data_IF_464730194403
#
_entry.id   IF_464730194403
#
_cell.length_a   1.000
_cell.length_b   1.000
_cell.length_c   1.000
_cell.angle_alpha   90.00
_cell.angle_beta   90.00
_cell.angle_gamma   90.00
#
_symmetry.space_group_name_H-M   'P 1'
#
loop_
_entity.id
_entity.type
_entity.pdbx_description
1 polymer ?
#
# COMPACT_ATOMS: atom_id res chain seq x y z
N UNK A 1 8.33 25.14 17.56
CA UNK A 1 6.67 25.18 18.20
C UNK A 1 6.32 25.54 19.53
N UNK A 2 5.76 25.80 20.18
CA UNK A 2 5.37 26.27 20.95
C UNK A 2 4.25 25.69 21.51
N UNK A 3 2.90 25.24 20.55
CA UNK A 3 1.96 24.64 20.87
C UNK A 3 1.43 23.34 20.09
N UNK A 4 0.97 22.23 20.63
CA UNK A 4 0.45 20.73 20.23
C UNK A 4 -0.92 20.92 20.65
N UNK A 5 -1.25 20.05 19.05
CA UNK A 5 -3.17 20.09 19.17
C UNK A 5 -3.08 18.18 19.20
N UNK A 6 -3.40 17.77 20.34
CA UNK A 6 -3.58 16.17 19.77
C UNK A 6 -5.30 16.09 19.35
N UNK A 7 -5.76 15.42 18.05
CA UNK A 7 -6.90 15.00 17.62
C UNK A 7 -7.29 13.65 17.81
N UNK A 8 -7.81 12.99 18.87
CA UNK A 8 -8.46 11.64 18.73
C UNK A 8 -9.81 11.82 17.42
N UNK A 9 -10.36 11.17 16.55
CA UNK A 9 -11.14 11.55 15.63
C UNK A 9 -12.13 10.46 15.86
N UNK A 10 -13.27 10.56 15.62
CA UNK A 10 -14.37 9.87 15.92
C UNK A 10 -15.36 9.89 14.87
N UNK A 11 -16.18 9.34 14.05
CA UNK A 11 -17.32 9.49 13.35
C UNK A 11 -18.34 10.87 13.74
N UNK A 12 -18.52 11.19 14.75
CA UNK A 12 -19.63 12.15 15.15
C UNK A 12 -18.44 13.65 15.77
N UNK A 13 -17.83 12.77 16.28
CA UNK A 13 -17.15 14.02 17.22
C UNK A 13 -15.30 13.81 17.19
N UNK A 14 -15.12 15.14 17.75
CA UNK A 14 -13.13 15.05 18.04
C UNK A 14 -13.15 15.50 18.96
N UNK A 15 -12.21 14.44 20.02
CA UNK A 15 -11.59 15.03 21.17
C UNK A 15 -10.47 15.51 20.87
N UNK A 16 -10.05 16.78 21.69
CA UNK A 16 -8.74 17.81 21.02
C UNK A 16 -8.65 18.25 22.31
N UNK A 17 -7.09 17.49 22.41
CA UNK A 17 -5.96 18.28 23.89
C UNK A 17 -5.13 19.27 23.03
N UNK A 18 -4.98 20.87 23.68
CA UNK A 18 -4.20 21.50 23.43
C UNK A 18 -3.04 21.34 24.97
N UNK A 19 -1.89 21.17 24.35
CA UNK A 19 -0.44 21.58 25.32
C UNK A 19 0.29 22.67 25.01
N UNK A 20 1.16 23.18 25.82
CA UNK A 20 1.74 24.16 26.10
C UNK A 20 3.43 23.65 25.47
N UNK A 21 4.60 24.32 25.61
CA UNK A 21 6.14 24.01 25.59
C UNK A 21 6.54 23.43 26.93
N UNK A 22 6.03 23.47 28.30
CA UNK A 22 6.37 22.77 29.31
C UNK A 22 5.21 21.32 29.17
N UNK A 23 4.37 21.10 28.50
CA UNK A 23 3.69 20.17 28.07
C UNK A 23 2.82 19.93 29.29
N UNK A 24 1.94 21.13 29.86
CA UNK A 24 0.96 21.68 30.90
C UNK A 24 -0.02 21.52 29.72
N UNK A 25 -1.67 21.17 30.05
CA UNK A 25 -2.77 20.54 29.31
C UNK A 25 -3.34 22.13 29.44
N UNK A 26 -3.41 23.11 28.72
CA UNK A 26 -3.98 24.43 28.67
C UNK A 26 -5.50 24.06 28.00
N UNK A 27 -6.43 23.42 27.11
CA UNK A 27 -7.93 22.95 27.27
C UNK A 27 -7.68 21.50 26.35
N UNK A 28 -9.19 20.99 26.72
CA UNK A 28 -9.49 20.09 26.42
C UNK A 28 -11.11 19.96 25.62
N UNK A 29 -11.40 19.47 24.81
CA UNK A 29 -12.77 19.79 24.72
C UNK A 29 -13.11 18.47 23.68
N UNK A 30 -14.51 18.60 23.65
CA UNK A 30 -15.25 17.46 22.45
C UNK A 30 -15.76 18.58 21.72
N UNK A 31 -15.71 18.35 20.49
CA UNK A 31 -16.52 18.98 19.62
C UNK A 31 -17.10 18.14 18.56
N UNK A 32 -17.90 18.41 17.56
CA UNK A 32 -18.39 18.11 15.72
C UNK A 32 -17.35 17.88 15.19
N UNK A 33 -17.57 16.45 14.56
CA UNK A 33 -16.39 16.27 13.34
C UNK A 33 -17.41 17.06 12.13
N UNK A 34 -17.19 18.29 12.29
CA UNK A 34 -17.52 19.12 11.16
C UNK A 34 -16.39 20.25 10.77
N UNK A 35 -15.92 20.88 9.91
CA UNK A 35 -15.16 22.14 9.46
C UNK A 35 -15.50 23.21 10.25
N UNK A 36 -16.86 23.80 10.39
CA UNK A 36 -17.40 25.21 11.27
C UNK A 36 -16.75 25.11 12.31
N UNK A 37 -16.93 23.48 12.68
CA UNK A 37 -16.63 23.71 15.14
C UNK A 37 -15.09 23.65 14.70
N UNK A 38 -14.40 23.11 14.10
CA UNK A 38 -12.58 22.69 13.79
C UNK A 38 -12.53 24.57 14.08
N UNK A 39 -12.77 25.03 12.56
CA UNK A 39 -12.74 26.48 12.96
C UNK A 39 -13.13 27.58 13.70
N UNK A 40 -13.95 26.91 14.67
CA UNK A 40 -14.60 28.06 15.70
C UNK A 40 -13.86 27.62 16.90
N UNK A 41 -13.24 26.38 17.08
CA UNK A 41 -12.55 26.19 17.99
C UNK A 41 -10.63 26.66 17.84
N UNK A 42 -10.61 26.78 16.70
CA UNK A 42 -8.86 27.42 16.68
C UNK A 42 -8.93 28.62 16.83
N UNK A 43 -10.39 29.21 16.05
CA UNK A 43 -10.66 30.60 16.74
C UNK A 43 -10.61 31.19 17.98
N UNK A 44 -11.34 30.55 18.73
CA UNK A 44 -11.68 30.41 20.24
C UNK A 44 -9.96 30.44 20.92
N UNK A 45 -9.30 29.51 20.84
CA UNK A 45 -8.16 29.07 21.60
C UNK A 45 -7.17 29.69 20.67
N UNK A 46 -6.86 30.43 19.51
CA UNK A 46 -5.95 31.00 19.02
C UNK A 46 -6.35 32.66 19.64
N UNK A 47 -7.64 33.15 20.02
CA UNK A 47 -7.62 34.12 21.39
C UNK A 47 -7.10 34.03 22.23
N UNK A 48 -7.27 32.88 23.14
CA UNK A 48 -7.13 32.48 24.28
C UNK A 48 -5.59 32.38 24.69
N UNK A 49 -5.01 31.41 24.39
CA UNK A 49 -3.94 30.96 24.34
C UNK A 49 -3.19 31.26 23.75
N UNK A 50 -3.17 32.61 22.72
CA UNK A 50 -2.04 33.43 21.66
C UNK A 50 -1.71 32.23 20.52
N UNK A 51 -2.59 31.29 20.28
CA UNK A 51 -2.03 30.15 19.18
C UNK A 51 -1.23 31.10 17.67
N UNK A 52 -0.44 30.91 17.45
CA UNK A 52 -0.57 31.61 16.16
C UNK A 52 0.80 29.79 15.32
N UNK A 53 -0.28 29.98 14.14
CA UNK A 53 -0.31 29.01 13.02
C UNK A 53 1.42 28.60 12.92
N UNK A 54 2.36 29.31 12.67
CA UNK A 54 3.80 29.25 12.69
C UNK A 54 4.28 28.67 13.83
N UNK A 55 3.88 28.42 14.78
CA UNK A 55 4.06 27.97 15.99
C UNK A 55 3.22 27.07 16.53
N UNK A 56 2.05 26.40 16.08
CA UNK A 56 1.46 25.25 16.33
C UNK A 56 1.77 24.29 15.59
N UNK A 57 1.48 23.13 16.35
CA UNK A 57 1.04 21.61 15.42
C UNK A 57 0.04 20.82 15.71
N UNK A 58 -1.24 20.57 15.06
CA UNK A 58 -1.93 19.38 14.85
C UNK A 58 -1.35 18.34 14.47
N UNK A 59 -1.74 17.08 15.66
CA UNK A 59 -1.23 15.64 15.30
C UNK A 59 -2.56 15.01 15.02
N UNK A 60 -2.54 13.91 14.84
CA UNK A 60 -3.83 12.68 14.54
C UNK A 60 -3.54 11.57 14.64
N UNK A 61 -4.05 10.78 14.44
CA UNK A 61 -3.66 9.20 14.05
C UNK A 61 -4.90 9.10 12.90
N UNK A 62 -4.00 8.17 11.67
CA UNK A 62 -5.42 8.02 10.82
C UNK A 62 -6.37 7.45 11.06
N UNK A 63 -7.51 7.72 11.45
CA UNK A 63 -8.67 7.05 11.41
C UNK A 63 -9.53 6.80 10.32
N UNK A 64 -9.37 6.24 9.20
CA UNK A 64 -10.47 5.56 8.15
C UNK A 64 -11.02 6.83 7.27
N UNK A 65 -11.65 6.78 7.09
CA UNK A 65 -12.25 7.83 6.20
C UNK A 65 -12.51 9.09 7.13
N UNK A 66 -13.10 9.17 8.76
CA UNK A 66 -13.20 10.18 9.36
C UNK A 66 -12.68 11.22 9.39
N UNK A 67 -11.44 10.98 9.37
CA UNK A 67 -10.40 11.82 9.73
C UNK A 67 -9.86 12.85 8.31
N UNK A 68 -10.43 12.59 7.10
CA UNK A 68 -9.86 13.03 6.25
C UNK A 68 -10.47 14.64 6.05
N UNK A 69 -11.63 14.99 6.35
CA UNK A 69 -12.19 16.24 6.45
C UNK A 69 -12.02 17.30 6.97
N UNK A 70 -11.16 16.79 8.47
CA UNK A 70 -10.69 17.17 8.98
C UNK A 70 -9.37 17.84 8.78
N UNK A 71 -8.07 16.89 8.26
CA UNK A 71 -7.07 17.11 7.49
C UNK A 71 -6.89 18.22 6.13
N UNK A 72 -8.26 17.98 5.51
CA UNK A 72 -8.02 18.68 4.52
C UNK A 72 -8.53 20.21 4.56
N UNK A 73 -9.62 20.47 5.88
CA UNK A 73 -9.42 21.76 6.53
C UNK A 73 -8.15 22.26 7.28
N UNK A 74 -7.54 21.53 7.97
CA UNK A 74 -6.36 22.18 8.53
C UNK A 74 -5.30 22.36 7.54
N UNK A 75 -5.06 22.12 6.24
CA UNK A 75 -4.62 21.73 5.44
C UNK A 75 -4.28 23.35 4.75
N UNK A 76 -6.08 23.45 4.27
CA UNK A 76 -6.38 24.96 3.51
C UNK A 76 -6.13 25.92 4.89
N UNK A 77 -6.42 26.06 5.80
CA UNK A 77 -6.07 26.36 7.13
C UNK A 77 -4.21 27.13 7.11
N UNK A 78 -3.77 26.34 6.60
CA UNK A 78 -2.34 26.49 6.37
C UNK A 78 -1.82 26.00 7.93
N UNK A 79 -2.24 25.15 8.84
CA UNK A 79 -2.19 24.24 9.87
C UNK A 79 -0.97 23.26 9.88
N UNK A 80 0.13 23.56 10.19
CA UNK A 80 1.55 22.00 10.35
C UNK A 80 0.73 20.88 10.90
N UNK A 81 0.05 20.11 10.23
CA UNK A 81 -0.66 18.70 10.60
C UNK A 81 0.35 17.20 10.25
N UNK A 82 0.09 16.61 11.26
CA UNK A 82 0.98 15.23 11.33
C UNK A 82 0.01 14.29 11.21
N UNK A 83 -0.42 13.26 10.21
CA UNK A 83 -0.67 12.26 10.46
C UNK A 83 0.10 11.17 11.17
N UNK A 84 0.08 10.81 12.32
CA UNK A 84 1.15 10.11 13.40
C UNK A 84 0.27 8.38 12.92
N UNK A 85 1.68 7.79 12.72
CA UNK A 85 1.42 5.78 12.39
C UNK A 85 0.81 5.99 13.69
N UNK A 86 -0.68 4.86 14.21
CA UNK A 86 -1.23 4.17 15.75
C UNK A 86 0.03 3.65 16.20
N UNK A 87 0.65 3.10 15.38
CA UNK A 87 1.81 2.09 16.86
C UNK A 87 2.53 2.67 17.11
N UNK A 88 3.53 4.00 16.88
CA UNK A 88 4.50 4.63 16.84
C UNK A 88 3.98 5.50 18.38
N UNK A 89 2.56 6.22 18.06
CA UNK A 89 1.58 6.68 19.21
C UNK A 89 1.95 5.69 20.19
N UNK A 90 1.23 4.35 20.18
CA UNK A 90 1.43 2.89 21.49
C UNK A 90 2.20 2.78 21.62
N UNK A 91 3.56 2.84 20.90
CA UNK A 91 5.17 2.29 21.53
C UNK A 91 5.45 3.42 22.46
N UNK A 92 5.01 5.01 22.10
CA UNK A 92 5.57 5.89 22.46
C UNK A 92 5.15 5.98 24.65
N UNK A 93 3.89 5.32 24.35
CA UNK A 93 3.15 5.70 26.11
C UNK A 93 3.54 4.55 27.24
N UNK A 94 4.20 3.44 26.33
CA UNK A 94 4.21 1.72 27.40
C UNK A 94 2.75 1.56 27.88
N UNK A 95 2.97 1.13 28.96
CA UNK A 95 1.04 -0.11 29.04
C UNK A 95 0.54 0.81 30.03
N UNK A 96 0.17 1.45 29.62
CA UNK A 96 -0.90 2.34 30.08
C UNK A 96 -2.51 2.03 30.43
N UNK A 97 -2.68 1.91 31.56
CA UNK A 97 -4.00 1.30 31.86
C UNK A 97 -5.49 2.42 31.43
N UNK A 98 -6.26 2.24 31.10
CA UNK A 98 -7.59 3.33 31.02
C UNK A 98 -7.69 3.70 28.99
N UNK A 99 -8.75 3.56 28.79
CA UNK A 99 -8.75 3.58 27.68
C UNK A 99 -10.42 4.80 27.72
N UNK A 100 -10.16 5.99 27.33
CA UNK A 100 -10.83 7.45 27.28
C UNK A 100 -10.43 8.41 25.88
N UNK A 101 -11.23 8.16 25.12
CA UNK A 101 -11.15 9.52 23.65
C UNK A 101 -9.89 10.53 24.20
N UNK A 102 -10.85 11.16 25.03
CA UNK A 102 -9.90 12.23 25.81
C UNK A 102 -8.07 12.10 26.03
N UNK A 103 -8.18 11.09 27.22
CA UNK A 103 -6.98 10.48 27.49
C UNK A 103 -6.02 10.20 25.98
N UNK A 104 -6.50 9.85 25.24
CA UNK A 104 -5.76 9.96 23.64
C UNK A 104 -5.96 11.04 23.22
N UNK A 105 -6.28 12.07 23.04
CA UNK A 105 -6.44 12.94 22.54
C UNK A 105 -5.13 13.77 23.21
N UNK A 106 -4.95 13.43 24.04
CA UNK A 106 -3.80 14.16 25.07
C UNK A 106 -2.84 13.56 24.81
N UNK A 107 -2.54 12.11 24.81
CA UNK A 107 -1.30 11.40 24.34
C UNK A 107 -0.85 11.30 23.13
N UNK A 108 -1.96 11.81 22.10
CA UNK A 108 -1.55 12.53 20.31
C UNK A 108 -0.86 13.63 20.80
N UNK A 109 -1.32 14.79 21.83
CA UNK A 109 -0.47 15.97 21.78
C UNK A 109 0.56 15.65 22.13
N UNK A 110 0.91 14.94 23.54
CA UNK A 110 1.90 14.52 23.88
C UNK A 110 3.46 13.93 23.16
N UNK A 111 2.97 12.88 22.30
CA UNK A 111 3.57 12.35 21.51
C UNK A 111 3.69 13.34 19.98
N UNK A 112 3.05 14.01 19.59
CA UNK A 112 3.56 15.32 18.82
C UNK A 112 4.51 16.31 19.30
N UNK A 113 4.92 16.67 20.86
CA UNK A 113 5.50 17.28 21.68
C UNK A 113 6.86 16.70 21.49
N UNK A 114 6.47 15.42 22.15
CA UNK A 114 8.20 14.46 22.36
C UNK A 114 8.73 14.39 20.82
N UNK A 115 8.27 13.68 20.16
CA UNK A 115 8.62 13.52 18.68
C UNK A 115 8.06 14.60 17.36
N UNK A 116 8.46 15.71 17.85
CA UNK A 116 8.32 16.94 16.91
C UNK A 116 9.68 16.78 15.67
N UNK A 117 10.67 16.01 15.97
CA UNK A 117 11.43 16.23 14.88
C UNK A 117 11.48 15.21 14.14
N UNK A 118 10.48 14.42 14.22
CA UNK A 118 10.05 13.02 13.39
C UNK A 118 8.52 13.61 12.35
N UNK A 119 8.04 15.09 12.46
CA UNK A 119 6.98 14.80 12.20
C UNK A 119 6.97 15.23 10.75
N UNK A 120 6.16 14.54 10.15
CA UNK A 120 5.42 14.77 8.78
C UNK A 120 4.72 15.31 8.46
N UNK A 121 4.71 16.69 7.63
CA UNK A 121 3.35 17.53 7.52
C UNK A 121 2.60 16.93 6.53
N UNK A 122 1.40 16.83 6.38
CA UNK A 122 0.51 16.62 5.70
C UNK A 122 0.43 17.81 4.23
N UNK A 123 1.29 17.52 3.20
CA UNK A 123 1.24 18.93 1.79
C UNK A 123 -0.13 18.60 1.20
N UNK A 124 -0.41 19.60 0.39
CA UNK A 124 -1.48 19.93 -0.27
C UNK A 124 -1.30 18.67 -1.32
N UNK A 125 -0.24 18.02 -1.80
CA UNK A 125 0.02 16.48 -2.56
C UNK A 125 -0.14 15.83 -2.47
N UNK A 126 -0.29 15.57 -0.78
CA UNK A 126 -0.77 13.85 -0.07
C UNK A 126 -2.24 14.08 -0.32
N UNK A 127 -2.85 15.38 -0.10
CA UNK A 127 -4.54 15.77 -0.04
C UNK A 127 -4.75 15.83 -1.72
N UNK A 128 -4.34 16.09 -2.33
CA UNK A 128 -4.79 15.34 -3.50
C UNK A 128 -4.77 13.91 -4.19
N UNK A 129 -3.62 13.28 -3.95
CA UNK A 129 -3.33 12.40 -4.10
C UNK A 129 -4.14 11.07 -3.23
N UNK A 130 -4.80 11.67 -1.84
CA UNK A 130 -6.03 10.81 -1.38
C UNK A 130 -7.04 11.12 -2.64
N UNK A 131 -7.21 11.94 -2.99
CA UNK A 131 -8.56 11.97 -4.33
C UNK A 131 -8.37 10.33 -5.07
N UNK A 132 -7.24 10.12 -6.00
CA UNK A 132 -6.81 9.12 -6.54
C UNK A 132 -6.50 7.64 -5.82
N UNK A 133 -6.51 7.41 -4.59
CA UNK A 133 -6.62 6.66 -3.24
C UNK A 133 -8.37 6.25 -2.81
N UNK A 134 -9.11 7.35 -3.00
CA UNK A 134 -10.05 6.70 -3.08
C UNK A 134 -11.14 6.57 -4.11
N UNK A 135 -10.58 6.23 -5.49
CA UNK A 135 -11.01 6.16 -6.86
C UNK A 135 -10.57 4.67 -6.58
N UNK A 136 -9.49 4.41 -6.66
CA UNK A 136 -8.67 3.08 -6.96
C UNK A 136 -9.16 2.04 -5.75
N UNK A 137 -9.91 2.08 -4.20
CA UNK A 137 -10.40 1.72 -3.18
C UNK A 137 -11.68 1.34 -3.51
N UNK A 138 -12.70 2.14 -4.16
CA UNK A 138 -13.69 2.20 -5.11
C UNK A 138 -13.82 0.98 -6.42
N UNK A 139 -13.06 1.16 -6.99
CA UNK A 139 -12.30 0.33 -7.84
C UNK A 139 -12.08 -0.96 -7.66
N UNK A 140 -11.50 -1.42 -6.40
CA UNK A 140 -10.99 -2.75 -5.90
C UNK A 140 -12.79 -3.11 -5.04
N UNK A 141 -13.34 -2.23 -4.59
CA UNK A 141 -14.69 -2.35 -4.15
C UNK A 141 -15.64 -3.49 -5.09
N UNK A 142 -15.48 -2.54 -6.01
CA UNK A 142 -16.51 -3.35 -7.46
C UNK A 142 -16.03 -4.13 -7.94
N UNK A 143 -14.25 -4.55 -8.02
CA UNK A 143 -13.81 -5.37 -8.73
C UNK A 143 -14.55 -7.00 -8.03
N UNK A 144 -14.38 -6.39 -6.26
CA UNK A 144 -14.43 -7.73 -5.05
C UNK A 144 -15.87 -7.93 -5.55
N UNK A 145 -17.14 -6.95 -5.60
CA UNK A 145 -18.16 -7.40 -5.81
C UNK A 145 -18.62 -8.23 -6.79
N UNK A 146 -18.27 -7.56 -8.27
CA UNK A 146 -18.04 -8.54 -9.27
C UNK A 146 -17.70 -9.43 -9.65
N UNK A 147 -16.74 -10.11 -8.49
CA UNK A 147 -16.51 -11.34 -8.13
C UNK A 147 -17.38 -12.12 -7.25
N UNK A 148 -17.84 -11.64 -6.03
CA UNK A 148 -18.65 -12.34 -5.54
C UNK A 148 -19.97 -12.98 -6.09
N UNK A 149 -20.32 -11.89 -7.15
CA UNK A 149 -21.77 -12.31 -8.14
C UNK A 149 -21.17 -13.42 -8.80
N UNK A 150 -20.01 -13.49 -9.55
CA UNK A 150 -19.34 -14.35 -10.67
C UNK A 150 -19.60 -15.87 -10.05
N UNK A 151 -19.04 -15.77 -9.00
CA UNK A 151 -18.62 -16.80 -7.91
C UNK A 151 -20.20 -17.78 -7.36
N UNK A 152 -21.38 -16.61 -7.16
CA UNK A 152 -22.79 -17.13 -6.82
C UNK A 152 -23.28 -17.73 -8.10
N UNK A 153 -22.89 -17.51 -9.32
CA UNK A 153 -23.83 -17.61 -10.22
C UNK A 153 -22.94 -19.15 -10.67
N UNK A 154 -21.71 -19.19 -10.21
CA UNK A 154 -20.63 -20.61 -10.90
C UNK A 154 -20.81 -21.89 -9.70
N UNK A 155 -21.22 -21.35 -8.38
CA UNK A 155 -21.29 -22.16 -6.85
C UNK A 155 -22.63 -22.39 -6.10
N UNK A 156 -22.54 -20.83 -5.71
CA UNK A 156 -23.98 -20.79 -5.08
C UNK A 156 -25.04 -21.39 -5.58
N UNK A 157 -25.29 -20.76 -7.11
CA UNK A 157 -26.54 -21.04 -7.14
C UNK A 157 -26.83 -22.12 -8.17
N UNK A 158 -25.74 -23.18 -7.87
CA UNK A 158 -26.11 -24.57 -8.85
C UNK A 158 -26.09 -25.49 -7.32
N UNK A 159 -26.12 -25.06 -6.45
CA UNK A 159 -26.56 -25.77 -5.16
C UNK A 159 -27.59 -25.46 -4.19
N UNK A 160 -28.64 -24.27 -4.95
CA UNK A 160 -30.14 -24.25 -4.50
C UNK A 160 -31.04 -24.66 -5.27
N UNK A 161 -31.89 -24.49 -4.91
CA UNK A 161 -33.58 -25.04 -5.52
C UNK A 161 -33.64 -25.02 -6.90
N UNK A 162 -33.72 -25.38 -7.28
CA UNK A 162 -33.84 -25.71 -9.39
C UNK A 162 -34.75 -24.53 -9.39
N UNK A 163 -35.79 -25.20 -9.47
CA UNK A 163 -36.78 -23.56 -9.42
C UNK A 163 -36.33 -22.28 -9.62
N UNK A 164 -35.51 -21.88 -8.39
CA UNK A 164 -34.77 -20.72 -8.63
C UNK A 164 -33.52 -20.34 -8.99
N UNK A 165 -32.78 -21.20 -9.40
CA UNK A 165 -31.50 -21.20 -9.99
C UNK A 165 -31.54 -20.27 -10.95
N UNK A 166 -32.51 -19.94 -12.26
CA UNK A 166 -32.80 -19.20 -12.99
C UNK A 166 -32.53 -17.90 -12.94
N UNK A 167 -34.05 -17.38 -11.69
CA UNK A 167 -34.14 -16.14 -10.86
C UNK A 167 -32.69 -15.66 -10.44
N UNK A 168 -32.18 -16.44 -9.56
CA UNK A 168 -30.86 -15.88 -8.87
C UNK A 168 -30.00 -15.11 -9.76
N UNK A 169 -30.03 -16.30 -10.60
CA UNK A 169 -28.57 -16.05 -12.07
C UNK A 169 -29.00 -14.66 -12.77
N UNK A 170 -29.96 -14.58 -13.19
CA UNK A 170 -30.72 -13.43 -13.88
C UNK A 170 -30.10 -12.36 -12.90
N UNK A 171 -30.41 -12.25 -11.91
CA UNK A 171 -30.37 -11.27 -10.64
C UNK A 171 -28.77 -10.96 -10.84
N UNK A 172 -28.26 -11.65 -10.17
CA UNK A 172 -26.21 -11.55 -10.30
C UNK A 172 -26.02 -11.00 -11.71
N UNK A 173 -26.47 -11.27 -12.93
CA UNK A 173 -26.33 -10.70 -14.32
C UNK A 173 -26.74 -9.50 -13.80
N UNK A 174 -27.82 -9.41 -13.80
CA UNK A 174 -28.17 -7.76 -13.94
C UNK A 174 -27.04 -6.83 -12.84
N UNK A 175 -26.62 -7.47 -11.81
CA UNK A 175 -25.69 -6.62 -10.98
C UNK A 175 -23.97 -6.39 -11.58
N UNK A 176 -23.70 -7.68 -12.35
CA UNK A 176 -22.27 -7.76 -12.63
C UNK A 176 -22.91 -6.61 -14.01
N UNK A 177 -23.49 -6.41 -14.61
CA UNK A 177 -24.08 -5.48 -15.59
C UNK A 177 -23.82 -4.32 -15.28
N UNK A 178 -24.75 -3.95 -14.12
CA UNK A 178 -24.29 -2.64 -13.25
C UNK A 178 -22.90 -2.36 -12.53
N UNK A 179 -22.44 -3.22 -11.97
CA UNK A 179 -20.72 -3.04 -11.53
C UNK A 179 -19.70 -3.35 -12.80
N UNK A 180 -19.76 -3.20 -14.10
CA UNK A 180 -19.00 -3.53 -15.21
C UNK A 180 -19.08 -1.50 -15.73
N UNK A 181 -20.51 -1.39 -15.83
CA UNK A 181 -20.89 0.04 -16.37
C UNK A 181 -19.94 1.25 -14.89
N UNK A 182 -20.13 0.92 -13.99
CA UNK A 182 -19.06 1.59 -12.77
C UNK A 182 -17.95 0.97 -12.79
N UNK A 183 -17.50 0.19 -13.11
CA UNK A 183 -15.88 -0.17 -13.34
C UNK A 183 -15.55 1.00 -14.71
N UNK A 184 -16.05 1.11 -15.63
CA UNK A 184 -15.91 1.71 -16.61
C UNK A 184 -15.63 3.54 -16.50
N UNK A 185 -16.48 3.68 -15.43
CA UNK A 185 -17.11 5.37 -14.71
C UNK A 185 -15.72 5.61 -13.97
N UNK A 186 -15.56 4.90 -12.80
CA UNK A 186 -14.37 4.85 -12.24
C UNK A 186 -13.13 4.86 -12.48
N UNK A 187 -12.61 3.57 -13.45
CA UNK A 187 -11.60 3.86 -14.69
C UNK A 187 -11.34 4.88 -15.57
N UNK A 188 -12.22 5.80 -15.95
CA UNK A 188 -12.14 7.08 -16.45
C UNK A 188 -11.94 8.39 -15.95
N UNK A 189 -12.96 8.27 -14.37
CA UNK A 189 -12.33 9.40 -13.87
C UNK A 189 -10.98 9.41 -12.98
N UNK A 190 -10.51 7.72 -12.92
CA UNK A 190 -9.13 7.86 -12.37
C UNK A 190 -7.88 8.57 -13.70
N UNK A 191 -7.90 7.73 -14.56
CA UNK A 191 -7.55 8.82 -15.79
C UNK A 191 -7.09 10.16 -16.00
N UNK A 192 -8.82 10.59 -16.06
CA UNK A 192 -8.76 12.11 -16.26
C UNK A 192 -8.16 13.08 -14.90
N UNK A 193 -8.22 12.36 -13.52
CA UNK A 193 -7.12 12.70 -12.51
C UNK A 193 -6.07 13.33 -12.95
N UNK A 194 -5.31 12.08 -13.32
CA UNK A 194 -4.20 11.33 -13.52
C UNK A 194 -3.89 12.57 -15.13
N UNK A 195 -4.59 12.39 -15.93
CA UNK A 195 -4.50 13.47 -16.90
C UNK A 195 -4.66 15.07 -16.89
N UNK A 196 -5.17 15.41 -15.83
CA UNK A 196 -5.62 16.73 -15.49
C UNK A 196 -4.09 17.44 -14.80
N UNK A 197 -3.00 16.22 -14.70
CA UNK A 197 -1.97 17.10 -14.12
C UNK A 197 -0.98 16.55 -15.19
N UNK A 198 0.11 17.25 -15.40
CA UNK A 198 0.93 17.31 -17.22
C UNK A 198 2.43 16.60 -16.32
N UNK A 199 2.57 16.46 -14.94
CA UNK A 199 3.51 15.77 -14.23
C UNK A 199 3.12 14.13 -14.34
N UNK A 200 2.37 14.09 -13.69
CA UNK A 200 1.48 12.92 -13.10
C UNK A 200 1.59 11.70 -14.24
N UNK A 201 0.55 12.63 -15.48
CA UNK A 201 0.51 11.70 -16.61
C UNK A 201 1.69 11.36 -17.27
N UNK A 202 2.75 12.36 -17.44
CA UNK A 202 4.20 11.69 -17.79
C UNK A 202 4.87 10.47 -17.19
N UNK A 203 4.56 10.62 -15.67
CA UNK A 203 5.17 9.53 -14.74
C UNK A 203 4.27 8.33 -15.20
N UNK A 204 2.86 8.82 -15.22
CA UNK A 204 2.17 7.28 -15.55
C UNK A 204 2.63 6.87 -16.95
N UNK A 205 2.66 7.47 -18.41
CA UNK A 205 3.34 6.94 -19.17
C UNK A 205 4.27 6.13 -19.58
N UNK A 206 5.48 6.55 -18.15
CA UNK A 206 6.25 6.11 -18.39
C UNK A 206 6.38 4.71 -17.63
N UNK A 207 5.51 4.48 -16.08
CA UNK A 207 4.96 3.68 -15.62
C UNK A 207 4.27 2.44 -16.73
N UNK A 208 3.83 2.94 -17.85
CA UNK A 208 3.19 1.74 -18.98
C UNK A 208 4.01 1.57 -19.97
N UNK A 209 4.95 1.90 -19.84
CA UNK A 209 6.08 1.41 -20.90
C UNK A 209 7.15 0.32 -20.11
N UNK A 210 6.67 0.23 -19.03
CA UNK A 210 7.55 -1.01 -18.51
C UNK A 210 6.85 -2.58 -19.11
N UNK A 211 7.71 -3.36 -18.96
CA UNK A 211 6.41 -4.78 -19.54
C UNK A 211 6.05 -5.43 -18.28
N UNK A 212 4.76 -5.43 -18.24
CA UNK A 212 4.23 -6.05 -16.85
C UNK A 212 3.26 -5.25 -16.10
N UNK A 213 3.67 -3.90 -16.24
CA UNK A 213 3.08 -2.78 -15.54
C UNK A 213 1.71 -1.82 -16.06
N UNK A 214 0.62 -2.50 -15.79
CA UNK A 214 -0.54 -2.03 -16.51
C UNK A 214 -1.43 -0.86 -15.64
N UNK A 215 -2.35 -0.32 -16.18
CA UNK A 215 -3.05 0.91 -16.11
C UNK A 215 -3.39 0.90 -14.39
N UNK A 216 -4.14 -0.23 -13.76
CA UNK A 216 -4.28 0.12 -12.36
C UNK A 216 -3.09 -0.35 -11.39
N UNK A 217 -1.79 -1.46 -11.96
CA UNK A 217 -1.08 -1.01 -11.05
C UNK A 217 -0.09 0.31 -11.19
N UNK A 218 0.10 0.97 -12.25
CA UNK A 218 0.29 2.23 -12.55
C UNK A 218 0.00 3.46 -12.00
N UNK A 219 -1.34 3.41 -11.78
CA UNK A 219 -2.27 4.35 -10.98
C UNK A 219 -1.73 4.42 -9.65
N UNK A 220 -1.71 3.00 -9.01
CA UNK A 220 -1.72 2.76 -7.89
C UNK A 220 0.22 3.19 -7.19
N UNK A 221 1.26 2.90 -8.41
CA UNK A 221 1.93 3.31 -7.79
C UNK A 221 1.97 4.84 -7.24
N UNK A 222 1.57 5.52 -8.60
CA UNK A 222 1.43 7.05 -8.42
C UNK A 222 0.92 7.08 -7.25
N UNK A 223 -0.42 6.73 -6.88
CA UNK A 223 -0.91 6.71 -5.52
C UNK A 223 -0.32 6.83 -4.02
N UNK A 224 0.63 5.55 -4.11
CA UNK A 224 1.05 5.23 -2.73
C UNK A 224 2.52 6.22 -2.69
N UNK A 225 3.53 6.49 -3.71
CA UNK A 225 4.25 6.90 -3.98
C UNK A 225 3.97 8.67 -3.83
N UNK A 226 2.67 8.94 -3.97
CA UNK A 226 2.83 10.51 -4.00
C UNK A 226 3.66 10.93 -5.11
N UNK A 227 3.17 10.45 -6.36
CA UNK A 227 4.10 10.65 -7.79
C UNK A 227 5.68 11.17 -7.16
N UNK A 228 6.34 9.61 -6.68
CA UNK A 228 7.78 9.43 -6.06
C UNK A 228 8.22 10.45 -5.15
N UNK A 229 7.02 11.63 -5.14
CA UNK A 229 7.54 12.45 -3.91
C UNK A 229 7.97 11.64 -1.90
N UNK A 230 7.35 10.73 -1.99
CA UNK A 230 7.19 10.06 -0.58
C UNK A 230 8.01 9.00 -0.29
N UNK A 231 9.05 8.31 -1.06
CA UNK A 231 9.58 7.78 -0.90
C UNK A 231 11.16 8.26 -1.32
N UNK A 232 12.55 8.35 -0.37
CA UNK A 232 13.91 8.79 -0.79
C UNK A 232 14.26 7.68 -1.44
N UNK A 233 13.96 6.56 -1.45
CA UNK A 233 14.93 5.06 -1.84
C UNK A 233 13.98 4.29 -2.21
N UNK A 234 14.59 2.70 -3.52
CA UNK A 234 13.95 2.40 -3.79
C UNK A 234 13.98 1.12 -2.80
N UNK A 235 14.27 1.07 -1.58
CA UNK A 235 14.05 -0.15 -1.04
C UNK A 235 12.85 0.34 0.14
N UNK A 236 12.68 1.16 0.59
CA UNK A 236 12.06 2.13 1.38
C UNK A 236 10.39 1.33 0.53
N UNK A 237 10.35 1.73 -0.77
CA UNK A 237 9.07 1.42 -1.27
C UNK A 237 8.90 -0.41 -1.85
N UNK A 238 10.42 -0.93 -1.38
CA UNK A 238 10.18 -2.07 -1.91
C UNK A 238 9.89 -2.98 -0.52
N UNK A 239 10.11 -2.58 0.59
CA UNK A 239 9.50 -2.62 2.17
C UNK A 239 8.02 -2.85 2.40
N UNK A 240 7.64 -1.37 1.62
CA UNK A 240 6.41 -0.98 2.36
C UNK A 240 5.54 -1.80 1.02
N UNK A 241 6.21 -2.12 0.34
CA UNK A 241 5.32 -3.24 -0.75
C UNK A 241 5.49 -5.00 -0.45
N UNK A 242 6.07 -5.00 0.48
CA UNK A 242 6.37 -6.50 1.13
C UNK A 242 7.10 -6.84 -0.04
N UNK A 243 7.96 -6.42 -0.58
CA UNK A 243 8.53 -7.68 -1.70
C UNK A 243 9.79 -7.80 -0.68
N UNK A 244 10.35 -6.76 -0.13
CA UNK A 244 11.41 -6.65 0.07
C UNK A 244 11.36 -8.23 1.53
N UNK A 245 12.27 -8.77 1.92
CA UNK A 245 12.58 -9.39 3.32
C UNK A 245 13.18 -8.69 4.35
N UNK A 246 12.71 -9.20 5.57
CA UNK A 246 13.77 -8.56 6.69
C UNK A 246 14.46 -9.55 7.49
N UNK A 247 15.83 -9.22 7.61
CA UNK A 247 16.40 -10.71 8.05
C UNK A 247 16.31 -10.60 9.68
N UNK A 248 15.90 -11.60 10.37
CA UNK A 248 15.35 -12.07 11.82
C UNK A 248 16.72 -12.65 12.66
N UNK A 249 17.89 -11.89 12.51
CA UNK A 249 19.09 -11.87 13.68
C UNK A 249 19.24 -10.92 14.72
N UNK A 250 19.16 -11.63 15.67
CA UNK A 250 19.43 -10.88 17.18
C UNK A 250 20.15 -11.41 17.57
N UNK A 251 21.63 -10.75 17.44
CA UNK A 251 22.86 -11.34 18.87
C UNK A 251 23.64 -12.58 17.56
N UNK A 252 24.62 -12.74 18.07
CA UNK A 252 25.32 -13.92 17.62
C UNK A 252 24.35 -15.45 16.96
N UNK A 253 23.11 -15.55 17.73
CA UNK A 253 22.69 -16.71 18.63
C UNK A 253 20.91 -16.89 17.80
N UNK A 254 20.67 -16.19 17.35
CA UNK A 254 19.32 -16.26 16.86
C UNK A 254 19.91 -16.03 15.10
N UNK A 255 19.42 -16.71 14.31
CA UNK A 255 19.29 -16.92 12.68
C UNK A 255 17.87 -17.17 12.68
N UNK A 256 16.55 -16.71 12.74
CA UNK A 256 15.41 -16.87 12.35
C UNK A 256 15.30 -16.86 10.47
N UNK A 257 14.76 -17.86 10.03
CA UNK A 257 14.01 -17.10 8.59
C UNK A 257 13.99 -15.78 8.46
N UNK A 258 14.45 -14.89 6.97
CA UNK A 258 13.89 -13.73 6.69
C UNK A 258 12.71 -14.11 6.36
N UNK A 259 11.61 -12.60 6.93
CA UNK A 259 10.26 -13.26 6.76
C UNK A 259 9.82 -10.96 5.99
N UNK A 260 8.46 -10.86 5.52
CA UNK A 260 8.13 -10.11 4.68
C UNK A 260 7.12 -9.60 6.02
N UNK A 261 6.85 -8.40 6.04
CA UNK A 261 6.47 -7.67 7.63
C UNK A 261 4.73 -7.97 7.33
N UNK A 262 3.65 -8.51 8.13
CA UNK A 262 2.90 -8.25 7.71
C UNK A 262 1.84 -6.81 7.70
N UNK A 263 2.61 -5.75 8.38
CA UNK A 263 2.40 -4.47 8.14
C UNK A 263 2.71 -4.04 6.41
N UNK A 264 2.84 -4.63 5.50
CA UNK A 264 3.17 -4.57 4.19
C UNK A 264 1.62 -4.20 3.38
N UNK A 265 2.24 -3.27 2.24
CA UNK A 265 0.62 -3.03 1.61
C UNK A 265 0.56 -4.16 1.20
N UNK A 266 -0.46 -4.53 1.50
CA UNK A 266 -0.79 -6.03 0.76
C UNK A 266 -1.49 -6.32 -0.96
N UNK A 267 -2.12 -4.58 -0.89
CA UNK A 267 -2.78 -4.70 -2.18
C UNK A 267 -1.60 -4.28 -3.19
N UNK A 268 -0.35 -3.47 -3.06
CA UNK A 268 0.72 -3.51 -3.93
C UNK A 268 1.77 -4.53 -4.21
N UNK A 269 1.66 -5.27 -2.84
CA UNK A 269 2.37 -6.95 -3.25
C UNK A 269 1.53 -7.52 -4.07
N UNK A 270 0.12 -7.90 -4.44
CA UNK A 270 -0.43 -8.22 -5.09
C UNK A 270 -0.82 -8.09 -6.19
N UNK A 271 -1.10 -7.10 -6.42
CA UNK A 271 -0.50 -5.84 -7.86
C UNK A 271 0.83 -6.42 -8.60
N UNK A 272 2.21 -6.40 -7.94
CA UNK A 272 3.30 -6.68 -8.49
C UNK A 272 3.24 -7.90 -8.57
N UNK A 273 2.82 -8.87 -7.99
CA UNK A 273 2.66 -9.91 -8.12
C UNK A 273 1.86 -10.85 -9.57
N UNK A 274 0.67 -10.00 -9.43
CA UNK A 274 -0.09 -10.24 -10.72
C UNK A 274 0.58 -9.85 -12.34
N UNK A 275 1.42 -8.78 -11.96
CA UNK A 275 2.00 -7.85 -12.96
C UNK A 275 3.55 -8.67 -13.14
N UNK A 276 4.05 -9.56 -12.26
CA UNK A 276 5.18 -10.51 -12.52
C UNK A 276 4.95 -11.47 -13.04
N UNK A 277 3.81 -12.08 -12.73
CA UNK A 277 3.29 -13.38 -13.31
C UNK A 277 2.68 -12.81 -14.95
N UNK A 278 2.41 -12.16 -15.09
CA UNK A 278 1.69 -11.73 -16.84
C UNK A 278 2.91 -11.27 -17.47
N UNK A 279 3.80 -10.63 -17.17
CA UNK A 279 5.25 -10.68 -17.80
C UNK A 279 6.15 -11.50 -18.10
N UNK A 280 5.83 -12.71 -17.30
CA UNK A 280 7.32 -13.77 -17.60
C UNK A 280 6.58 -14.46 -19.01
N UNK A 281 5.05 -14.47 -19.03
CA UNK A 281 4.34 -14.51 -20.59
C UNK A 281 4.84 -13.65 -21.52
N UNK A 282 5.76 -12.60 -21.92
CA UNK A 282 6.20 -11.61 -22.71
C UNK A 282 8.00 -12.04 -22.83
N UNK A 283 8.34 -12.49 -21.52
CA UNK A 283 9.92 -12.01 -21.30
C UNK A 283 10.37 -11.01 -21.17
N UNK A 284 9.47 -10.42 -20.19
CA UNK A 284 9.80 -9.08 -19.75
C UNK A 284 10.82 -8.52 -18.45
N UNK A 285 11.08 -7.84 -18.21
CA UNK A 285 12.35 -6.93 -17.45
C UNK A 285 11.43 -7.41 -15.47
N UNK A 286 10.19 -7.03 -15.39
CA UNK A 286 10.05 -6.99 -13.79
C UNK A 286 9.56 -8.83 -13.49
N UNK A 287 9.72 -9.48 -14.69
CA UNK A 287 9.28 -10.72 -13.86
C UNK A 287 10.98 -11.50 -13.63
N UNK A 288 12.35 -11.02 -14.01
CA UNK A 288 13.35 -11.52 -12.87
C UNK A 288 13.47 -11.14 -11.42
N UNK A 289 12.88 -10.01 -11.23
CA UNK A 289 13.06 -9.53 -10.11
C UNK A 289 12.33 -10.50 -8.59
N UNK A 290 10.86 -10.37 -9.08
CA UNK A 290 9.81 -11.07 -8.34
C UNK A 290 9.54 -12.47 -8.80
N UNK A 291 9.95 -13.38 -9.61
CA UNK A 291 9.71 -14.61 -10.26
C UNK A 291 10.81 -15.34 -9.01
N UNK A 292 12.07 -14.74 -9.19
CA UNK A 292 13.01 -15.78 -8.42
C UNK A 292 12.49 -15.92 -6.85
N UNK A 293 11.72 -14.93 -6.13
CA UNK A 293 11.26 -14.79 -5.27
C UNK A 293 10.26 -15.62 -5.58
N UNK A 294 9.46 -15.60 -5.77
CA UNK A 294 8.34 -16.13 -6.08
C UNK A 294 8.39 -18.11 -6.25
N UNK A 295 9.45 -18.48 -7.07
CA UNK A 295 9.47 -19.54 -7.17
C UNK A 295 10.59 -20.28 -5.63
N UNK A 296 11.47 -19.36 -5.33
CA UNK A 296 11.71 -19.74 -3.71
C UNK A 296 10.89 -19.83 -2.97
N UNK A 297 9.33 -19.06 -2.84
CA UNK A 297 8.46 -19.70 -1.95
C UNK A 297 7.48 -20.75 -2.45
N UNK A 298 7.75 -20.81 -3.71
CA UNK A 298 6.46 -22.36 -4.26
C UNK A 298 7.73 -23.52 -3.80
N UNK A 299 9.26 -23.56 -3.86
CA UNK A 299 9.86 -24.99 -3.86
C UNK A 299 9.53 -25.01 -2.01
N UNK A 300 9.25 -24.05 -1.39
CA UNK A 300 9.28 -24.18 0.53
C UNK A 300 7.47 -24.60 0.77
N UNK A 301 6.15 -24.27 -0.59
CA UNK A 301 5.40 -24.61 0.27
C UNK A 301 4.95 -26.13 -0.39
N UNK A 302 5.54 -26.42 -1.00
CA UNK A 302 5.69 -27.98 -1.34
C UNK A 302 6.40 -29.05 -0.18
N UNK A 303 6.65 -28.83 0.22
CA UNK A 303 7.38 -29.56 1.71
C UNK A 303 7.12 -29.95 2.07
N UNK A 304 6.07 -28.61 3.05
CA UNK A 304 5.25 -29.18 4.22
C UNK A 304 4.27 -30.49 4.41
N UNK A 305 4.08 -30.66 3.00
CA UNK A 305 2.64 -31.25 2.88
C UNK A 305 3.10 -33.01 2.57
N UNK A 306 4.17 -33.10 2.27
CA UNK A 306 4.49 -34.44 2.14
C UNK A 306 5.23 -35.43 2.72
N UNK A 307 5.55 -34.54 4.02
CA UNK A 307 6.62 -34.96 5.44
C UNK A 307 5.76 -36.12 6.54
N UNK A 308 4.33 -36.33 5.76
CA UNK A 308 3.60 -37.79 6.67
C UNK A 308 3.15 -38.86 6.01
N UNK A 309 3.65 -39.59 5.29
CA UNK A 309 3.50 -40.84 4.74
C UNK A 309 5.08 -41.66 4.38
N UNK A 310 5.23 -42.71 5.26
CA UNK A 310 6.64 -43.52 5.30
C UNK A 310 7.52 -43.87 4.31
N UNK A 311 8.64 -43.79 4.86
CA UNK A 311 9.77 -44.47 4.21
C UNK A 311 9.85 -45.85 3.62
N UNK A 312 10.84 -46.39 2.93
CA UNK A 312 11.03 -47.73 2.89
C UNK A 312 12.28 -47.06 2.11
N UNK A 313 13.65 -48.50 1.84
CA UNK A 313 14.85 -48.00 2.18
C UNK A 313 15.76 -48.27 0.95
N UNK A 314 16.96 -47.35 0.96
CA UNK A 314 18.02 -47.89 0.43
C UNK A 314 18.82 -48.14 -0.63
N UNK A 315 18.79 -47.58 -1.80
CA UNK A 315 19.73 -47.57 -2.64
C UNK A 315 20.19 -46.85 -4.07
N UNK A 316 21.38 -46.83 -4.70
CA UNK A 316 21.62 -45.52 -5.94
C UNK A 316 21.46 -44.23 -5.56
N UNK A 317 23.00 -43.70 -5.65
CA UNK A 317 23.27 -42.09 -5.75
C UNK A 317 23.11 -42.42 -7.13
N UNK A 318 22.02 -41.28 -7.43
CA UNK A 318 22.10 -40.48 -9.17
C UNK A 318 22.35 -38.87 -8.89
N UNK A 319 22.37 -38.19 -9.26
CA UNK A 319 22.75 -36.96 -10.23
C UNK A 319 21.28 -36.04 -10.09
N UNK A 320 20.97 -34.89 -9.06
CA UNK A 320 19.86 -34.05 -9.60
C UNK A 320 19.95 -33.24 -10.74
N UNK A 321 20.91 -33.22 -12.00
CA UNK A 321 20.95 -32.66 -13.12
C UNK A 321 19.75 -33.10 -14.12
N UNK A 322 19.09 -33.96 -13.99
CA UNK A 322 18.30 -34.51 -15.14
C UNK A 322 17.08 -34.99 -15.13
N UNK A 323 16.29 -34.51 -14.31
CA UNK A 323 14.78 -34.74 -14.19
C UNK A 323 13.83 -33.83 -13.83
N UNK A 324 13.63 -32.68 -14.49
CA UNK A 324 13.10 -31.62 -14.21
C UNK A 324 12.31 -30.72 -15.91
N UNK A 325 12.28 -31.66 -16.57
CA UNK A 325 12.36 -31.14 -18.29
C UNK A 325 11.14 -32.53 -18.75
N UNK A 326 10.55 -33.63 -17.81
CA UNK A 326 9.66 -34.21 -18.17
C UNK A 326 8.51 -34.38 -17.47
N UNK A 327 8.12 -33.48 -17.41
CA UNK A 327 6.39 -33.38 -16.79
C UNK A 327 5.25 -32.54 -16.65
N UNK A 328 5.63 -31.86 -18.09
CA UNK A 328 4.58 -30.84 -18.82
C UNK A 328 4.40 -31.14 -20.13
N UNK A 329 4.12 -32.28 -20.78
CA UNK A 329 3.87 -32.40 -22.08
C UNK A 329 2.91 -33.48 -22.07
N UNK A 330 1.50 -33.03 -21.96
CA UNK A 330 0.25 -33.51 -22.20
C UNK A 330 -0.47 -32.92 -21.64
N UNK A 331 -1.30 -31.79 -21.96
CA UNK A 331 -2.42 -30.80 -22.09
C UNK A 331 -2.15 -29.97 -23.00
N UNK A 332 -1.93 -29.73 -24.10
CA UNK A 332 -2.14 -28.84 -25.12
C UNK A 332 -1.36 -28.76 -26.47
N UNK A 333 -1.94 -30.02 -27.29
CA UNK A 333 -1.60 -29.94 -28.46
C UNK A 333 -1.86 -29.20 -29.28
N UNK A 334 -0.81 -28.38 -29.95
CA UNK A 334 -0.20 -27.46 -30.87
C UNK A 334 1.03 -27.36 -30.94
N UNK A 335 1.34 -27.91 -32.10
CA UNK A 335 2.67 -27.45 -32.91
C UNK A 335 2.54 -25.62 -33.43
N UNK A 336 3.76 -24.94 -32.93
CA UNK A 336 4.14 -23.87 -33.56
C UNK A 336 5.80 -23.85 -33.93
N UNK A 337 5.79 -23.75 -34.87
CA UNK A 337 6.98 -23.70 -36.31
C UNK A 337 7.57 -22.37 -35.58
N UNK A 338 9.30 -22.67 -35.92
CA UNK A 338 9.70 -21.25 -35.96
C UNK A 338 9.91 -20.83 -37.08
N UNK A 339 10.47 -19.63 -36.66
CA UNK A 339 10.44 -18.34 -37.89
C UNK A 339 11.38 -17.08 -37.13
N UNK A 340 12.48 -17.13 -36.87
CA UNK A 340 13.33 -15.88 -37.76
C UNK A 340 13.68 -14.47 -36.99
N UNK A 341 14.78 -14.27 -36.96
CA UNK A 341 15.76 -13.38 -36.04
C UNK A 341 15.65 -12.45 -37.18
N UNK A 342 15.64 -10.98 -37.15
CA UNK A 342 16.21 -9.68 -37.36
C UNK A 342 16.39 -8.78 -36.66
N UNK A 343 17.52 -8.06 -36.39
CA UNK A 343 17.84 -6.72 -35.83
C UNK A 343 18.74 -5.81 -36.77
N UNK A 344 19.19 -4.81 -36.33
CA UNK A 344 18.68 -3.43 -35.53
C UNK A 344 18.84 -1.69 -36.31
N UNK A 345 18.55 -1.12 -35.34
CA UNK A 345 19.44 0.36 -34.90
C UNK A 345 19.02 1.21 -34.45
N UNK A 346 19.55 2.34 -33.46
CA UNK A 346 19.33 3.17 -32.38
C UNK A 346 19.51 4.49 -32.30
N UNK A 347 19.59 4.81 -31.04
CA UNK A 347 19.53 6.25 -30.69
C UNK A 347 18.51 7.37 -30.98
N UNK A 348 17.76 8.09 -29.80
CA UNK A 348 19.03 9.24 -29.16
C UNK A 348 18.34 8.77 -27.65
N UNK A 349 19.10 8.62 -26.48
CA UNK A 349 18.69 8.87 -24.78
C UNK A 349 20.13 9.33 -23.95
N UNK A 350 20.06 10.57 -23.77
CA UNK A 350 20.76 11.10 -22.90
C UNK A 350 20.04 12.40 -22.27
N UNK A 351 19.28 12.65 -21.24
CA UNK A 351 20.10 12.67 -20.25
C UNK A 351 19.92 12.58 -18.39
N UNK A 352 18.13 11.82 -18.49
CA UNK A 352 17.42 11.61 -17.52
C UNK A 352 17.64 10.24 -16.69
N UNK A 353 18.44 9.39 -17.86
CA UNK A 353 18.66 7.96 -17.63
C UNK A 353 19.84 7.51 -16.69
N UNK A 354 20.78 8.61 -16.65
CA UNK A 354 22.22 8.39 -15.24
C UNK A 354 22.57 8.20 -14.36
N UNK A 355 21.32 8.43 -13.77
CA UNK A 355 20.84 7.64 -11.94
C UNK A 355 20.20 6.64 -12.28
N UNK A 356 19.70 5.85 -12.90
CA UNK A 356 18.87 4.23 -12.99
C UNK A 356 19.73 3.34 -13.55
N UNK A 357 20.98 3.90 -13.89
CA UNK A 357 21.78 2.82 -14.69
C UNK A 357 22.67 2.06 -13.92
N UNK A 358 22.68 2.33 -12.34
CA UNK A 358 23.23 1.83 -11.58
C UNK A 358 22.87 0.35 -11.06
N UNK A 359 21.39 0.19 -11.19
CA UNK A 359 20.45 -1.08 -10.48
C UNK A 359 20.89 -2.45 -10.90
N UNK A 360 21.62 -2.38 -12.46
CA UNK A 360 21.53 -3.74 -13.57
C UNK A 360 23.02 -4.08 -13.44
N UNK A 361 24.21 -3.48 -12.13
CA UNK A 361 25.10 -4.21 -11.92
C UNK A 361 25.51 -4.71 -10.60
N UNK A 362 24.08 -4.91 -10.33
CA UNK A 362 24.32 -5.87 -8.38
C UNK A 362 23.98 -6.99 -8.92
N UNK A 363 24.76 -8.32 -9.56
CA UNK A 363 24.29 -9.36 -8.75
C UNK A 363 25.08 -9.49 -8.13
N UNK A 364 24.48 -10.47 -7.21
CA UNK A 364 24.73 -10.97 -6.04
C UNK A 364 24.47 -10.43 -4.62
N UNK A 365 23.92 -9.54 -4.36
CA UNK A 365 23.37 -8.73 -3.14
C UNK A 365 21.81 -9.03 -3.04
N UNK A 366 21.34 -9.97 -2.18
CA UNK A 366 19.64 -9.85 -2.14
C UNK A 366 19.71 -8.38 -1.63
N UNK A 367 18.59 -7.91 -1.87
CA UNK A 367 17.72 -6.77 -1.27
C UNK A 367 17.22 -6.77 0.29
N UNK A 368 17.88 -6.56 1.15
CA UNK A 368 17.48 -6.68 2.24
C UNK A 368 17.45 -5.95 2.86
N UNK A 369 15.97 -5.42 3.74
CA UNK A 369 15.57 -4.62 4.58
C UNK A 369 16.87 -4.12 5.33
N UNK A 370 17.25 -3.01 5.75
CA UNK A 370 17.96 -2.12 7.06
C UNK A 370 17.19 -2.56 8.21
N UNK A 371 17.63 -3.10 9.37
CA UNK A 371 17.37 -2.72 10.49
C UNK A 371 15.86 -2.39 11.10
N UNK A 372 15.04 -3.36 11.91
CA UNK A 372 13.81 -3.08 12.02
C UNK A 372 13.40 -1.74 11.91
N UNK A 373 12.12 -1.43 11.27
CA UNK A 373 11.13 -0.11 12.09
C UNK A 373 11.69 1.05 12.24
N UNK A 374 13.01 1.94 12.21
CA UNK A 374 13.25 3.04 12.63
C UNK A 374 12.90 3.99 11.76
N UNK A 375 13.19 4.02 10.56
CA UNK A 375 13.04 4.80 9.31
C UNK A 375 12.75 4.55 8.41
N UNK A 376 11.11 3.64 8.17
CA UNK A 376 10.58 4.32 6.93
C UNK A 376 9.37 4.83 7.18
N UNK A 377 8.98 5.37 5.46
CA UNK A 377 8.17 6.79 5.59
C UNK A 377 6.42 6.49 5.39
#
# INVERSE_FOLDING_TARGET
>A
MKHWIGVDVSKAHLDVALLDEAGALLAQERISNEPKAVRALLRRWGKEFRLDKSSMLVCLEPTGHYGYRLVEELVHLAIPTWLAHPLDIKHSIGNTRGKSDSIDALRIADYARRYQDKARLVGAEALRMNKLRQLLSCRRQLVTERRRQQVRIKDTNRHMDRSLQSLFDRMSRQRIKQVDQQLVEVDGLILEFIRSDQQLNQQYQLLLSVDGVGPVLASYLLACTEGFTRFRTVRQLACQAGVAPYEHTSGSSIKGRTRVSPQADQVLKTLLHMSALGGDRKGGRVAGLLSKEAQARQSAYVCDQCRSMQDPPSSVRRDPAKHTLRAYATCTGHRIRRAHVIPPHPARRSHLLGRWRVAASVQERGITCPAPWNNAP
#
